data_IF_826637521340
#
_entry.id   IF_826637521340
#
_cell.length_a   1.000
_cell.length_b   1.000
_cell.length_c   1.000
_cell.angle_alpha   90.00
_cell.angle_beta   90.00
_cell.angle_gamma   90.00
#
_symmetry.space_group_name_H-M   'P 1'
#
loop_
_entity.id
_entity.type
_entity.pdbx_description
1 polymer ?
#
# COMPACT_ATOMS: atom_id res chain seq x y z
N UNK A 1 4.50 15.60 -27.62
CA UNK A 1 5.42 16.71 -27.07
C UNK A 1 4.79 17.76 -26.69
N UNK A 2 3.64 17.64 -27.43
CA UNK A 2 2.35 19.25 -27.54
C UNK A 2 1.97 19.60 -26.45
N UNK A 3 1.96 18.65 -25.04
CA UNK A 3 0.82 19.32 -23.84
C UNK A 3 1.97 20.19 -23.10
N UNK A 4 3.43 20.43 -22.78
CA UNK A 4 4.21 21.42 -22.65
C UNK A 4 4.49 22.50 -23.82
N UNK A 5 4.16 22.46 -24.72
CA UNK A 5 4.55 23.55 -25.46
C UNK A 5 3.95 25.04 -24.88
N UNK A 6 2.33 24.24 -24.95
CA UNK A 6 1.20 25.43 -24.89
C UNK A 6 1.79 26.39 -23.35
N UNK A 7 1.84 25.82 -22.54
CA UNK A 7 3.02 25.74 -21.23
C UNK A 7 4.06 27.11 -21.27
N UNK A 8 4.81 26.75 -22.65
CA UNK A 8 5.97 27.76 -23.28
C UNK A 8 5.69 28.80 -23.32
N UNK A 9 4.62 29.01 -24.15
CA UNK A 9 3.75 30.13 -24.78
C UNK A 9 3.50 31.13 -24.03
N UNK A 10 2.64 30.68 -22.83
CA UNK A 10 1.66 31.22 -22.19
C UNK A 10 2.46 32.83 -21.77
N UNK A 11 3.54 32.78 -21.32
CA UNK A 11 4.29 33.81 -21.14
C UNK A 11 4.49 35.53 -22.00
N UNK A 12 4.16 34.67 -23.75
CA UNK A 12 4.67 35.49 -25.01
C UNK A 12 2.66 35.86 -24.88
N UNK A 13 1.99 35.21 -24.62
CA UNK A 13 0.13 35.15 -24.83
C UNK A 13 -0.11 36.35 -24.19
N UNK A 14 0.60 36.40 -23.06
CA UNK A 14 0.27 37.42 -21.37
C UNK A 14 0.47 38.85 -21.86
N UNK A 15 1.58 38.89 -23.15
CA UNK A 15 2.41 40.10 -22.96
C UNK A 15 3.71 40.41 -22.11
N UNK A 16 3.85 39.11 -20.97
CA UNK A 16 4.92 39.49 -19.75
C UNK A 16 6.17 39.30 -20.31
N UNK A 17 6.55 38.53 -21.27
CA UNK A 17 8.15 38.44 -21.69
C UNK A 17 8.18 38.37 -23.25
N UNK A 18 9.64 38.79 -23.82
CA UNK A 18 9.44 39.04 -25.50
C UNK A 18 10.04 37.96 -25.89
N UNK A 19 9.98 37.38 -27.13
CA UNK A 19 10.67 36.15 -27.50
C UNK A 19 12.19 36.25 -27.21
N UNK A 20 12.78 37.10 -27.14
CA UNK A 20 14.46 37.19 -26.93
C UNK A 20 14.63 36.87 -25.12
N UNK A 21 13.98 36.65 -24.36
CA UNK A 21 14.12 36.25 -23.47
C UNK A 21 13.98 34.67 -22.49
N UNK A 22 15.06 34.01 -23.33
CA UNK A 22 14.87 32.47 -23.14
C UNK A 22 15.10 32.43 -21.86
N UNK A 23 15.61 33.35 -20.85
CA UNK A 23 15.68 32.76 -19.44
C UNK A 23 14.93 32.55 -18.76
N UNK A 24 13.83 33.69 -19.32
CA UNK A 24 12.36 33.72 -18.76
C UNK A 24 11.60 32.44 -18.84
N UNK A 25 11.45 32.62 -20.09
CA UNK A 25 10.86 31.53 -20.87
C UNK A 25 11.47 30.01 -19.80
N UNK A 26 12.38 29.90 -20.04
CA UNK A 26 12.94 28.38 -19.26
C UNK A 26 12.34 28.64 -17.84
N UNK A 27 12.79 29.15 -16.99
CA UNK A 27 12.06 29.30 -16.02
C UNK A 27 10.79 29.56 -15.32
N UNK A 28 9.74 29.98 -16.25
CA UNK A 28 8.68 29.64 -16.35
C UNK A 28 7.99 28.10 -16.96
N UNK A 29 8.80 27.37 -18.21
CA UNK A 29 8.70 26.00 -18.45
C UNK A 29 9.59 24.88 -17.49
N UNK A 30 10.14 25.44 -16.45
CA UNK A 30 11.49 24.10 -15.95
C UNK A 30 10.21 23.77 -14.87
N UNK A 31 9.60 23.50 -14.06
CA UNK A 31 8.58 23.10 -13.12
C UNK A 31 7.83 22.35 -14.02
N UNK A 32 6.99 22.66 -15.33
CA UNK A 32 6.43 21.42 -15.77
C UNK A 32 6.89 20.90 -16.07
N UNK A 33 8.16 20.81 -16.66
CA UNK A 33 9.10 19.89 -17.59
C UNK A 33 9.99 18.72 -16.16
N UNK A 34 9.85 19.42 -15.10
CA UNK A 34 10.57 18.45 -13.75
C UNK A 34 9.30 17.67 -13.71
N UNK A 35 7.98 18.17 -13.11
CA UNK A 35 7.06 17.37 -12.94
C UNK A 35 6.23 16.52 -14.37
N UNK A 36 6.69 16.67 -15.48
CA UNK A 36 6.50 16.25 -16.77
C UNK A 36 7.50 14.73 -17.08
N UNK A 37 8.65 14.96 -16.22
CA UNK A 37 10.08 14.11 -16.62
C UNK A 37 9.57 12.76 -15.64
N UNK A 38 9.49 12.48 -14.82
CA UNK A 38 8.49 11.58 -13.96
C UNK A 38 7.48 10.42 -14.96
N UNK A 39 6.89 11.28 -15.64
CA UNK A 39 5.59 10.21 -16.28
C UNK A 39 5.86 10.02 -17.57
N UNK A 40 7.06 10.65 -18.13
CA UNK A 40 7.70 10.62 -19.49
C UNK A 40 8.53 9.51 -19.53
N UNK A 41 9.53 8.92 -18.36
CA UNK A 41 10.54 7.86 -18.27
C UNK A 41 9.67 6.54 -17.65
N UNK A 42 8.61 7.05 -17.28
CA UNK A 42 7.40 5.60 -17.24
C UNK A 42 6.62 5.32 -18.53
N UNK A 43 6.62 6.12 -19.43
CA UNK A 43 5.92 5.51 -20.60
C UNK A 43 4.66 5.69 -20.20
N UNK A 44 4.35 6.77 -19.96
CA UNK A 44 2.79 7.02 -19.51
C UNK A 44 2.61 7.82 -20.72
N UNK A 45 2.76 7.18 -21.71
CA UNK A 45 2.25 8.02 -23.26
C UNK A 45 0.66 8.16 -23.67
N UNK A 46 -0.26 8.02 -22.72
CA UNK A 46 -1.81 7.96 -23.34
C UNK A 46 -2.14 9.46 -22.99
N UNK A 47 -2.61 10.25 -23.62
CA UNK A 47 -3.13 12.06 -24.00
C UNK A 47 -3.48 12.23 -22.74
N UNK A 48 -3.74 11.35 -21.47
CA UNK A 48 -4.64 11.55 -20.13
C UNK A 48 -3.48 12.03 -19.19
N UNK A 49 -2.36 11.96 -19.59
CA UNK A 49 -1.35 12.32 -18.47
C UNK A 49 -1.31 13.83 -17.93
N UNK A 50 -2.74 14.61 -17.57
CA UNK A 50 -3.13 15.79 -16.74
C UNK A 50 -3.53 15.02 -16.05
N UNK A 51 -3.95 13.86 -15.85
CA UNK A 51 -4.38 12.61 -14.70
C UNK A 51 -3.51 11.97 -14.03
N UNK A 52 -2.35 11.84 -14.92
CA UNK A 52 -1.00 11.32 -13.56
C UNK A 52 -0.15 11.95 -13.35
N UNK A 53 -0.21 13.30 -13.77
CA UNK A 53 0.40 14.47 -12.77
C UNK A 53 0.21 14.45 -11.50
N UNK A 54 -0.81 13.38 -10.83
CA UNK A 54 -0.51 13.73 -9.42
C UNK A 54 -0.42 12.38 -9.03
N UNK A 55 0.52 12.13 -7.88
CA UNK A 55 0.23 11.45 -7.06
C UNK A 55 -0.72 10.05 -7.17
N UNK A 56 -0.39 9.22 -7.98
CA UNK A 56 -1.23 8.48 -7.38
C UNK A 56 -0.98 7.49 -6.24
N UNK A 57 -1.77 8.75 -4.88
CA UNK A 57 -1.80 8.58 -3.88
C UNK A 57 -2.77 7.21 -3.34
N UNK A 58 -1.79 6.72 -2.90
CA UNK A 58 -2.12 5.24 -2.37
C UNK A 58 -4.04 5.26 -1.41
N UNK A 59 -4.15 6.23 -1.42
CA UNK A 59 -5.53 7.06 -0.71
C UNK A 59 -6.56 6.62 -2.24
N UNK A 60 -6.21 7.49 -3.03
CA UNK A 60 -6.87 7.61 -4.38
C UNK A 60 -7.06 5.99 -4.97
N UNK A 61 -6.41 5.47 -4.77
CA UNK A 61 -6.05 4.00 -5.34
C UNK A 61 -6.90 2.54 -4.24
N UNK A 62 -6.87 2.95 -3.27
CA UNK A 62 -7.60 2.74 -2.39
C UNK A 62 -9.12 2.61 -2.38
N UNK A 63 -9.48 3.85 -2.70
CA UNK A 63 -10.94 4.05 -2.65
C UNK A 63 -11.48 3.55 -4.03
N UNK A 64 -10.49 3.52 -4.98
CA UNK A 64 -10.65 3.11 -6.26
C UNK A 64 -11.23 2.03 -6.43
N UNK A 65 -10.60 1.15 -5.66
CA UNK A 65 -10.61 -0.17 -5.67
C UNK A 65 -11.80 -1.08 -4.57
N UNK A 66 -12.79 0.31 -3.72
CA UNK A 66 -13.84 0.09 -3.26
C UNK A 66 -14.27 -1.31 -2.20
N UNK A 67 -12.77 -2.19 -1.78
CA UNK A 67 -12.93 -3.06 -1.17
C UNK A 67 -14.19 -3.44 0.16
N UNK A 68 -14.47 -4.29 -0.02
CA UNK A 68 -16.06 -4.75 0.61
C UNK A 68 -14.84 -4.92 2.44
N UNK A 69 -15.79 -4.62 3.41
CA UNK A 69 -15.39 -4.36 4.58
C UNK A 69 -14.46 -5.71 5.17
N UNK A 70 -15.05 -6.67 5.52
CA UNK A 70 -14.45 -7.68 5.29
C UNK A 70 -12.68 -7.86 4.83
N UNK A 71 -12.62 -7.87 3.55
CA UNK A 71 -11.59 -7.58 2.84
C UNK A 71 -10.59 -6.66 3.03
N UNK A 72 -10.60 -5.49 3.37
CA UNK A 72 -9.95 -4.97 3.81
C UNK A 72 -9.35 -5.26 5.30
N UNK A 73 -10.13 -5.98 6.47
CA UNK A 73 -9.17 -6.04 7.65
C UNK A 73 -8.66 -7.37 6.60
N UNK A 74 -8.69 -8.47 6.15
CA UNK A 74 -7.85 -9.40 5.64
C UNK A 74 -6.99 -9.29 5.18
N UNK A 75 -7.00 -7.88 4.26
CA UNK A 75 -5.71 -7.60 3.59
C UNK A 75 -4.76 -6.94 4.70
N UNK A 76 -5.03 -6.02 5.14
CA UNK A 76 -4.43 -5.09 6.64
C UNK A 76 -3.83 -6.83 7.86
N UNK A 77 -4.80 -8.05 7.64
CA UNK A 77 -3.94 -8.85 8.08
C UNK A 77 -3.04 -9.91 7.26
N UNK A 78 -3.17 -9.73 6.38
CA UNK A 78 -2.33 -10.35 5.39
C UNK A 78 -0.74 -9.93 5.19
N UNK A 79 -0.79 -8.34 5.52
CA UNK A 79 0.06 -7.77 5.44
C UNK A 79 0.94 -7.69 6.64
N UNK A 80 0.18 -7.79 7.98
CA UNK A 80 0.96 -7.89 9.36
C UNK A 80 1.63 -9.39 8.95
N UNK A 81 0.69 -10.61 8.52
CA UNK A 81 1.19 -11.74 8.62
C UNK A 81 2.84 -12.13 7.79
N UNK A 82 2.79 -11.03 6.62
CA UNK A 82 3.98 -11.25 5.83
C UNK A 82 4.61 -10.51 6.39
N UNK A 83 5.01 -9.28 7.14
CA UNK A 83 5.74 -8.17 7.56
C UNK A 83 6.34 -8.28 8.80
N UNK A 84 5.78 -9.20 9.20
CA UNK A 84 5.91 -9.50 11.33
C UNK A 84 6.66 -11.13 11.41
N UNK A 85 7.28 -11.36 12.36
CA UNK A 85 7.69 -12.78 12.33
C UNK A 85 6.35 -13.31 12.76
N UNK A 86 6.30 -14.87 12.84
CA UNK A 86 5.24 -15.76 13.56
C UNK A 86 5.49 -16.09 15.03
N UNK A 87 6.71 -15.45 15.58
CA UNK A 87 7.02 -15.52 16.94
C UNK A 87 6.46 -14.31 18.08
N UNK A 88 6.37 -13.44 16.98
CA UNK A 88 5.70 -12.01 17.28
C UNK A 88 4.26 -11.87 16.97
N UNK A 89 3.60 -13.08 17.16
CA UNK A 89 1.74 -12.72 16.89
C UNK A 89 1.39 -12.75 18.43
N UNK A 90 1.77 -13.65 18.96
CA UNK A 90 1.36 -13.82 20.65
C UNK A 90 1.42 -12.32 20.93
N UNK A 91 2.42 -11.83 20.72
CA UNK A 91 2.54 -10.38 21.80
C UNK A 91 1.72 -9.58 21.20
N UNK A 92 1.57 -9.76 19.90
CA UNK A 92 1.01 -8.51 19.63
C UNK A 92 -0.78 -8.90 19.27
N UNK A 93 -1.25 -10.16 19.48
CA UNK A 93 -2.33 -10.35 19.17
C UNK A 93 -3.55 -10.87 20.19
N UNK A 94 -2.49 -11.54 21.15
CA UNK A 94 -3.01 -12.34 22.19
C UNK A 94 -2.96 -11.25 23.72
N UNK A 95 -4.87 -10.92 23.92
CA UNK A 95 -4.77 -10.40 25.03
C UNK A 95 -3.80 -11.23 26.58
N UNK A 96 -3.25 -10.72 27.26
CA UNK A 96 -2.45 -10.95 28.38
C UNK A 96 -1.54 -12.08 27.75
N UNK A 97 -0.48 -11.69 27.25
CA UNK A 97 0.34 -12.92 26.33
C UNK A 97 1.79 -13.07 27.22
N UNK A 98 1.76 -13.19 28.79
CA UNK A 98 2.26 -13.32 29.45
C UNK A 98 3.67 -12.56 29.79
N UNK A 99 4.06 -12.37 31.02
CA UNK A 99 5.92 -11.71 30.94
C UNK A 99 6.77 -12.40 30.48
N UNK A 100 7.29 -11.89 29.47
CA UNK A 100 8.08 -12.64 28.46
C UNK A 100 9.36 -13.27 29.42
N UNK A 101 10.29 -14.30 30.11
CA UNK A 101 11.17 -14.51 29.95
C UNK A 101 12.37 -14.18 29.49
N UNK A 102 13.12 -13.27 29.77
CA UNK A 102 14.10 -12.27 29.38
C UNK A 102 15.14 -13.17 28.79
N UNK A 103 14.72 -13.11 27.52
CA UNK A 103 16.19 -14.18 26.36
C UNK A 103 17.34 -13.28 25.97
N UNK A 104 17.98 -13.62 26.41
CA UNK A 104 19.40 -12.44 26.47
C UNK A 104 19.83 -12.32 24.83
N UNK A 105 19.69 -10.79 24.45
CA UNK A 105 20.07 -10.00 24.05
C UNK A 105 19.21 -10.23 22.23
N UNK A 106 17.81 -10.30 21.95
CA UNK A 106 17.56 -9.61 20.97
C UNK A 106 17.84 -8.23 20.45
N UNK A 107 19.10 -8.62 19.57
CA UNK A 107 20.33 -7.13 19.21
C UNK A 107 18.67 -6.47 17.92
N UNK A 108 17.81 -5.53 18.94
CA UNK A 108 17.09 -4.36 18.00
C UNK A 108 17.51 -4.41 16.65
N UNK A 109 16.83 -5.20 15.52
CA UNK A 109 17.58 -4.52 14.49
C UNK A 109 16.84 -3.11 14.02
N UNK A 110 17.80 -2.12 13.24
CA UNK A 110 17.24 -0.85 12.99
C UNK A 110 16.03 -1.15 12.12
N UNK A 111 14.66 -0.15 12.55
CA UNK A 111 13.70 -0.39 11.92
C UNK A 111 13.33 -0.48 10.30
N UNK A 112 14.81 0.53 9.78
CA UNK A 112 15.10 0.48 8.50
C UNK A 112 15.83 -0.88 7.73
N UNK A 113 16.57 -1.46 8.16
CA UNK A 113 17.05 -3.05 8.19
C UNK A 113 15.74 -4.06 7.63
N UNK A 114 14.32 -3.90 8.66
CA UNK A 114 13.15 -4.68 8.33
C UNK A 114 12.57 -4.16 7.13
N UNK A 115 12.45 -2.90 6.69
CA UNK A 115 11.83 -2.39 5.72
C UNK A 115 12.16 -2.80 4.07
N UNK A 116 13.88 -3.52 4.31
CA UNK A 116 14.13 -4.00 3.15
C UNK A 116 13.94 -5.43 3.01
N UNK A 117 13.54 -5.86 4.12
CA UNK A 117 13.26 -7.10 3.57
C UNK A 117 12.08 -7.63 3.10
N UNK A 118 12.29 -8.39 2.02
CA UNK A 118 11.78 -9.02 1.18
C UNK A 118 9.97 -9.49 2.14
N UNK A 119 9.07 -9.55 1.65
CA UNK A 119 7.55 -9.91 2.69
C UNK A 119 8.05 -11.38 2.72
N UNK A 120 7.75 -12.21 3.52
CA UNK A 120 7.56 -13.22 4.16
C UNK A 120 6.21 -14.11 4.03
N UNK A 121 6.53 -15.51 3.53
CA UNK A 121 5.27 -15.80 3.15
C UNK A 121 4.67 -16.83 4.18
N UNK A 122 3.18 -16.84 4.70
CA UNK A 122 2.56 -16.97 5.82
C UNK A 122 1.60 -18.14 5.49
N UNK A 123 1.22 -18.95 5.95
CA UNK A 123 0.34 -20.28 6.02
C UNK A 123 -1.64 -19.66 6.22
N UNK A 124 -2.42 -20.13 5.10
CA UNK A 124 -3.53 -19.40 5.67
C UNK A 124 -4.10 -19.74 6.89
N UNK A 125 -3.75 -20.38 7.97
CA UNK A 125 -4.07 -20.57 9.03
C UNK A 125 -4.16 -19.22 9.89
N UNK A 126 -2.35 -18.89 9.98
CA UNK A 126 -1.78 -17.54 10.85
C UNK A 126 -2.87 -16.39 9.33
N UNK A 127 -2.94 -16.08 8.61
CA UNK A 127 -3.86 -15.36 8.10
C UNK A 127 -5.52 -14.99 8.89
N UNK A 128 -6.01 -16.03 9.63
CA UNK A 128 -7.39 -15.82 9.38
C UNK A 128 -7.17 -15.96 11.02
N UNK A 129 -6.29 -16.43 11.95
CA UNK A 129 -5.85 -16.23 13.22
C UNK A 129 -5.57 -14.51 13.40
N UNK A 130 -4.87 -14.08 12.49
CA UNK A 130 -4.21 -12.77 12.65
C UNK A 130 -5.66 -12.01 12.39
N UNK A 131 -6.52 -11.99 11.32
CA UNK A 131 -7.79 -11.51 11.04
C UNK A 131 -8.39 -11.56 12.03
N UNK A 132 -8.73 -12.58 12.64
CA UNK A 132 -10.06 -12.80 13.74
C UNK A 132 -9.48 -12.68 15.08
N UNK A 133 -8.07 -11.93 14.94
CA UNK A 133 -8.09 -11.15 16.30
C UNK A 133 -8.09 -9.31 15.94
N UNK A 134 -8.29 -9.12 15.08
CA UNK A 134 -7.87 -7.81 14.73
C UNK A 134 -9.50 -7.43 15.04
N UNK A 135 -10.36 -8.30 14.00
CA UNK A 135 -11.84 -7.68 14.26
C UNK A 135 -12.54 -8.03 14.96
N UNK A 136 -13.29 -7.16 16.11
CA UNK A 136 -13.80 -7.14 16.88
C UNK A 136 -15.53 -7.64 16.96
N UNK A 137 -15.54 -8.04 15.38
CA UNK A 137 -17.38 -8.66 15.20
C UNK A 137 -17.36 -10.11 15.29
N UNK A 138 -17.76 -10.62 16.12
CA UNK A 138 -17.75 -12.50 15.90
C UNK A 138 -18.61 -13.02 14.87
N UNK A 139 -17.36 -12.86 13.54
CA UNK A 139 -17.72 -13.42 12.43
C UNK A 139 -17.60 -15.08 12.45
N UNK A 140 -18.21 -15.91 12.06
CA UNK A 140 -18.19 -17.42 11.80
C UNK A 140 -17.64 -17.12 10.10
N UNK A 141 -17.28 -18.60 10.60
CA UNK A 141 -16.21 -18.74 9.33
C UNK A 141 -17.24 -19.30 8.25
N UNK A 142 -17.58 -18.59 7.16
CA UNK A 142 -17.94 -18.86 6.31
C UNK A 142 -17.60 -19.21 4.80
N UNK A 143 -18.13 -19.80 3.50
CA UNK A 143 -17.39 -19.78 2.11
C UNK A 143 -16.82 -18.68 1.71
N UNK A 144 -18.05 -17.61 1.67
CA UNK A 144 -17.91 -16.40 0.89
C UNK A 144 -16.63 -15.53 1.83
N UNK A 145 -16.54 -15.78 2.90
CA UNK A 145 -15.44 -15.37 3.74
C UNK A 145 -13.95 -15.98 3.06
N UNK A 146 -13.65 -17.43 2.98
CA UNK A 146 -12.69 -18.24 1.96
C UNK A 146 -12.65 -17.82 0.84
N UNK A 147 -13.62 -17.69 0.24
CA UNK A 147 -13.62 -17.29 -1.51
C UNK A 147 -12.80 -15.79 -1.70
N UNK A 148 -13.31 -14.96 -0.31
CA UNK A 148 -12.54 -13.61 -0.57
C UNK A 148 -10.62 -14.16 -0.98
N UNK A 149 -10.43 -14.70 0.05
CA UNK A 149 -8.66 -14.66 -0.32
C UNK A 149 -8.23 -15.08 -1.64
N UNK A 150 -9.36 -15.91 -2.07
CA UNK A 150 -8.97 -16.65 -3.51
C UNK A 150 -9.01 -15.42 -4.51
N UNK A 151 -10.11 -14.25 -4.37
CA UNK A 151 -10.29 -12.90 -5.24
C UNK A 151 -9.21 -12.14 -4.73
N UNK A 152 -8.39 -11.71 -3.68
CA UNK A 152 -7.37 -11.45 -2.93
C UNK A 152 -6.02 -11.61 -4.27
N UNK A 153 -5.72 -13.01 -4.57
CA UNK A 153 -5.04 -13.67 -5.47
C UNK A 153 -5.51 -13.03 -6.38
N UNK A 154 -6.21 -13.21 -7.44
CA UNK A 154 -6.39 -12.72 -8.47
C UNK A 154 -6.69 -11.69 -8.78
N UNK A 155 -6.81 -10.78 -7.68
CA UNK A 155 -7.04 -9.46 -8.13
C UNK A 155 -5.34 -8.90 -7.90
N UNK A 156 -4.22 -10.13 -7.69
CA UNK A 156 -3.05 -9.78 -7.37
C UNK A 156 -2.57 -8.24 -6.74
N UNK A 157 -3.12 -8.55 -5.59
CA UNK A 157 -3.09 -8.17 -3.77
C UNK A 157 -2.26 -8.78 -3.11
N UNK A 158 -2.61 -10.50 -3.49
CA UNK A 158 -1.90 -11.58 -2.64
C UNK A 158 -1.10 -12.22 -4.03
N UNK A 159 0.32 -13.17 -3.41
CA UNK A 159 0.84 -14.20 -4.30
C UNK A 159 0.33 -15.11 -3.52
N UNK A 160 0.35 -16.23 -4.21
CA UNK A 160 0.06 -17.85 -4.18
C UNK A 160 1.53 -18.42 -4.43
N UNK A 161 2.68 -19.21 -3.30
CA UNK A 161 3.69 -19.49 -3.49
C UNK A 161 3.79 -20.64 -4.17
N UNK A 162 2.35 -21.84 -3.71
CA UNK A 162 2.39 -23.39 -4.00
C UNK A 162 0.72 -23.94 -4.41
N UNK A 163 0.97 -24.60 -5.73
CA UNK A 163 -0.29 -24.94 -5.62
C UNK A 163 -0.90 -26.33 -4.92
N UNK A 164 0.02 -26.55 -4.12
CA UNK A 164 -0.64 -27.85 -3.02
C UNK A 164 -2.28 -27.25 -2.02
N UNK A 165 -2.98 -27.79 -2.34
CA UNK A 165 -4.38 -27.56 -1.87
C UNK A 165 -4.13 -27.24 -0.19
N UNK A 166 -3.36 -28.38 0.32
CA UNK A 166 -3.21 -28.25 2.09
C UNK A 166 -1.84 -27.34 2.34
N UNK A 167 -0.91 -27.10 1.55
CA UNK A 167 0.21 -26.66 2.11
C UNK A 167 0.60 -25.21 1.76
N UNK A 168 -0.55 -24.70 0.82
CA UNK A 168 -0.55 -23.28 0.07
C UNK A 168 0.10 -22.12 1.31
N UNK A 169 1.33 -21.10 0.97
CA UNK A 169 1.51 -20.34 1.36
C UNK A 169 1.40 -19.05 0.58
N UNK A 170 0.73 -18.09 1.15
CA UNK A 170 0.66 -16.75 0.46
C UNK A 170 1.60 -15.62 1.03
N UNK A 171 1.55 -14.71 -0.19
CA UNK A 171 2.91 -13.49 0.46
C UNK A 171 1.86 -11.84 0.18
N UNK A 172 2.12 -11.12 0.88
CA UNK A 172 1.27 -9.79 0.66
C UNK A 172 2.25 -9.17 -0.62
N UNK A 173 1.81 -8.32 -1.36
CA UNK A 173 2.45 -7.57 -2.40
C UNK A 173 2.11 -6.17 -2.06
N UNK A 174 1.38 -5.88 -1.27
CA UNK A 174 1.27 -4.48 -1.06
C UNK A 174 2.07 -3.51 -0.03
N UNK A 175 2.39 -2.52 -0.42
CA UNK A 175 3.08 -1.70 0.26
C UNK A 175 2.18 -0.88 1.45
N UNK A 176 3.56 -0.53 2.69
CA UNK A 176 2.58 0.12 4.08
C UNK A 176 1.56 1.04 3.76
N UNK A 177 2.08 2.53 2.61
CA UNK A 177 1.65 3.34 2.24
C UNK A 177 -0.33 3.00 1.63
N UNK A 178 -0.22 2.19 1.28
CA UNK A 178 -1.81 1.55 0.59
C UNK A 178 -2.61 0.52 2.05
N UNK A 179 -1.32 -0.05 2.85
CA UNK A 179 -2.50 -0.63 4.15
C UNK A 179 -2.79 0.24 5.06
N UNK A 180 -1.79 1.50 5.38
CA UNK A 180 -2.04 2.57 6.00
C UNK A 180 -3.85 3.66 5.51
N UNK A 181 -3.43 3.51 3.68
CA UNK A 181 -4.85 4.24 3.33
C UNK A 181 -6.29 3.38 3.61
N UNK A 182 -5.67 2.47 3.10
CA UNK A 182 -7.20 0.63 3.67
C UNK A 182 -7.61 0.77 5.17
N UNK A 183 -6.57 1.26 6.32
CA UNK A 183 -6.48 1.07 7.75
C UNK A 183 -7.67 3.14 7.95
N UNK A 184 -7.29 3.89 7.22
CA UNK A 184 -7.55 4.64 7.72
C UNK A 184 -9.18 4.97 7.26
N UNK A 185 -9.22 4.40 6.17
CA UNK A 185 -11.10 3.85 5.66
C UNK A 185 -11.68 2.70 6.18
N UNK A 186 -11.15 2.14 7.11
CA UNK A 186 -11.71 1.37 7.98
C UNK A 186 -12.23 2.30 9.53
N UNK A 187 -11.25 3.22 10.01
CA UNK A 187 -11.44 3.94 10.95
C UNK A 187 -12.43 5.18 11.39
N UNK A 188 -12.83 5.68 9.66
CA UNK A 188 -13.70 6.06 9.36
C UNK A 188 -15.83 5.87 9.46
N UNK A 189 -15.14 4.39 9.69
CA UNK A 189 -16.05 3.33 9.67
C UNK A 189 -17.18 3.58 11.19
N UNK A 190 -15.98 3.79 11.80
CA UNK A 190 -16.65 4.02 13.63
C UNK A 190 -16.26 3.25 14.57
N UNK A 191 -15.50 2.39 13.91
CA UNK A 191 -14.52 0.99 15.12
C UNK A 191 -13.19 0.95 14.65
N UNK A 192 -12.16 0.85 15.60
CA UNK A 192 -10.71 0.28 15.74
C UNK A 192 -9.72 0.91 14.87
N UNK A 193 -9.03 1.64 15.74
CA UNK A 193 -7.26 2.20 15.23
C UNK A 193 -6.35 1.20 15.16
N UNK A 194 -6.30 -0.03 14.34
CA UNK A 194 -5.50 -0.87 13.64
C UNK A 194 -4.59 0.04 14.10
N UNK A 195 -3.48 0.02 15.29
CA UNK A 195 -2.23 0.53 15.08
C UNK A 195 -1.26 -0.64 14.50
N UNK A 196 -0.98 -0.19 13.27
CA UNK A 196 -0.22 -0.68 12.23
C UNK A 196 1.43 -0.76 12.82
N UNK A 197 2.04 -1.44 13.96
CA UNK A 197 3.00 -1.06 14.42
C UNK A 197 4.07 -1.97 13.82
N UNK A 198 4.95 -1.36 12.71
CA UNK A 198 5.54 -2.67 12.20
C UNK A 198 6.81 -2.39 13.45
N UNK A 199 6.80 -3.17 13.85
CA UNK A 199 7.81 -3.45 15.47
C UNK A 199 9.41 -4.13 15.29
#
# INVERSE_FOLDING_TARGET
ADVNFEKYCSPLEGGKTDASNIKKLWQNIKPYLEASVNGLYLRSASSDVSRISAHCDNNTLAMSLGLPYFTKFMLIAAYLASYNPTSSDKRLFVKHHGKERKSNRVKKQPQLSRQLKPPDSFSFDRLLAIFYAIIDNKVGLTTSLLAQVSTLVQLKLLTQDNDDCLSTTYKCIIGLDFVKAISSQTAEDGEIEVRISVG
#
